data_IF_172833006886
#
_entry.id   IF_172833006886
#
_cell.length_a   1.000
_cell.length_b   1.000
_cell.length_c   1.000
_cell.angle_alpha   90.00
_cell.angle_beta   90.00
_cell.angle_gamma   90.00
#
_symmetry.space_group_name_H-M   'P 1'
#
loop_
_entity.id
_entity.type
_entity.pdbx_description
1 polymer ?
#
# COMPACT_ATOMS: atom_id res chain seq x y z
N UNK A 1 -34.59 59.18 -40.16
CA UNK A 1 -33.88 58.16 -40.99
C UNK A 1 -33.53 56.93 -40.44
N UNK A 2 -33.11 55.88 -41.49
CA UNK A 2 -32.40 54.64 -40.71
C UNK A 2 -32.48 54.39 -39.25
N UNK A 3 -33.55 52.98 -39.11
CA UNK A 3 -33.25 51.20 -39.61
C UNK A 3 -32.18 50.74 -38.37
N UNK A 4 -32.58 50.23 -37.40
CA UNK A 4 -32.95 48.89 -37.97
C UNK A 4 -31.39 48.02 -37.83
N UNK A 5 -31.35 46.82 -36.90
CA UNK A 5 -30.53 45.48 -36.79
C UNK A 5 -29.56 45.26 -36.98
N UNK A 6 -28.87 44.73 -35.56
CA UNK A 6 -27.75 43.49 -35.51
C UNK A 6 -27.71 43.27 -34.30
N UNK A 7 -28.57 41.77 -33.84
CA UNK A 7 -28.90 40.32 -34.50
C UNK A 7 -27.19 39.85 -34.43
N UNK A 8 -26.29 39.28 -33.61
CA UNK A 8 -25.91 37.84 -34.64
C UNK A 8 -24.79 38.40 -35.58
N UNK A 9 -23.71 38.21 -34.58
CA UNK A 9 -22.15 37.58 -34.63
C UNK A 9 -22.17 36.84 -33.61
N UNK A 10 -22.73 35.52 -33.62
CA UNK A 10 -22.65 33.93 -34.13
C UNK A 10 -21.85 33.98 -35.15
N UNK A 11 -21.07 32.73 -35.37
CA UNK A 11 -20.15 32.40 -36.67
C UNK A 11 -19.04 32.70 -36.76
N UNK A 12 -17.98 32.08 -36.06
CA UNK A 12 -17.00 30.86 -36.92
C UNK A 12 -16.13 32.01 -37.61
N UNK A 13 -15.09 31.71 -36.84
CA UNK A 13 -13.45 31.85 -37.51
C UNK A 13 -12.60 31.98 -36.55
N UNK A 14 -11.90 30.94 -36.76
CA UNK A 14 -11.24 30.49 -37.38
C UNK A 14 -10.53 28.91 -36.87
N UNK A 15 -10.87 27.59 -37.29
CA UNK A 15 -9.58 26.76 -38.05
C UNK A 15 -8.99 25.95 -37.06
N UNK A 16 -9.59 24.86 -36.72
CA UNK A 16 -8.28 23.79 -36.81
C UNK A 16 -8.04 23.97 -38.35
N UNK A 17 -6.70 23.59 -38.31
CA UNK A 17 -5.82 23.20 -39.48
C UNK A 17 -5.46 21.74 -39.02
N UNK A 18 -5.38 20.87 -39.85
CA UNK A 18 -5.05 19.88 -39.62
C UNK A 18 -3.47 19.51 -40.09
N UNK A 19 -2.67 18.72 -39.50
CA UNK A 19 -1.74 17.67 -40.23
C UNK A 19 -1.14 17.85 -41.53
N UNK A 20 0.03 18.82 -41.59
CA UNK A 20 1.21 17.37 -41.89
C UNK A 20 2.36 17.57 -42.27
N UNK A 21 3.17 17.18 -41.76
CA UNK A 21 4.56 16.57 -42.38
C UNK A 21 5.63 17.54 -42.06
N UNK A 22 7.07 17.11 -41.38
CA UNK A 22 8.11 16.89 -41.84
C UNK A 22 8.98 17.74 -43.07
N UNK A 23 9.99 18.48 -42.16
CA UNK A 23 11.49 18.88 -42.82
C UNK A 23 11.95 18.89 -41.56
N UNK A 24 13.43 18.12 -41.44
CA UNK A 24 14.83 18.49 -40.75
C UNK A 24 15.28 19.80 -41.46
N UNK A 25 15.65 20.80 -40.46
CA UNK A 25 17.35 20.45 -40.20
C UNK A 25 17.79 21.18 -38.91
N UNK A 26 18.70 21.02 -38.74
CA UNK A 26 19.66 21.01 -37.66
C UNK A 26 20.32 22.62 -37.32
N UNK A 27 20.18 23.35 -36.04
CA UNK A 27 21.23 23.77 -35.63
C UNK A 27 21.21 24.08 -33.91
N UNK A 28 22.13 23.46 -33.30
CA UNK A 28 22.28 24.46 -31.71
C UNK A 28 22.31 26.25 -31.79
N UNK A 29 21.90 26.20 -30.31
CA UNK A 29 22.65 27.06 -29.60
C UNK A 29 22.05 27.58 -28.53
N UNK A 30 22.13 26.91 -27.67
CA UNK A 30 22.25 27.69 -25.61
C UNK A 30 20.77 27.91 -25.32
N UNK A 31 20.51 27.76 -24.20
CA UNK A 31 19.90 28.93 -23.17
C UNK A 31 18.41 28.70 -22.48
N UNK A 32 17.74 27.64 -22.07
CA UNK A 32 16.71 27.92 -20.77
C UNK A 32 16.97 27.12 -19.58
N UNK A 33 16.89 27.67 -18.89
CA UNK A 33 17.03 27.57 -17.09
C UNK A 33 15.63 26.70 -16.60
N UNK A 34 16.13 26.40 -15.59
CA UNK A 34 15.07 24.77 -14.78
C UNK A 34 13.99 24.21 -15.26
N UNK A 35 14.75 23.33 -15.23
CA UNK A 35 13.83 21.90 -14.88
C UNK A 35 14.39 21.46 -13.83
N UNK A 36 13.25 21.63 -12.91
CA UNK A 36 12.79 20.97 -11.33
C UNK A 36 13.21 19.39 -11.53
N UNK A 37 14.59 18.97 -11.62
CA UNK A 37 14.68 17.13 -11.54
C UNK A 37 13.94 17.24 -10.36
N UNK A 38 12.26 16.60 -10.62
CA UNK A 38 11.80 15.71 -9.62
C UNK A 38 12.51 14.55 -9.77
N UNK A 39 13.52 14.07 -9.21
CA UNK A 39 14.24 12.84 -8.37
C UNK A 39 12.74 12.02 -8.64
N UNK A 40 12.44 11.49 -9.27
CA UNK A 40 12.10 9.91 -9.35
C UNK A 40 12.73 9.01 -8.33
N UNK A 41 12.14 9.04 -7.41
CA UNK A 41 12.69 7.98 -6.30
C UNK A 41 12.98 6.62 -6.71
N UNK A 42 14.19 6.71 -6.27
CA UNK A 42 14.93 4.96 -6.88
C UNK A 42 13.38 4.01 -6.39
N UNK A 43 12.81 3.20 -7.96
CA UNK A 43 12.42 1.82 -8.06
C UNK A 43 13.30 1.31 -7.71
N UNK A 44 13.49 0.91 -6.58
CA UNK A 44 13.94 -0.24 -6.12
C UNK A 44 13.05 -1.73 -6.66
N UNK A 45 13.04 -1.94 -8.04
CA UNK A 45 11.77 -2.84 -8.98
C UNK A 45 12.80 -4.11 -8.89
N UNK A 46 13.07 -4.90 -7.57
CA UNK A 46 12.72 -6.26 -7.21
C UNK A 46 11.08 -6.35 -7.17
N UNK A 47 10.86 -7.00 -8.20
CA UNK A 47 8.82 -7.12 -8.27
C UNK A 47 8.88 -8.33 -7.80
N UNK A 48 9.22 -8.36 -6.73
CA UNK A 48 8.66 -9.60 -5.68
C UNK A 48 7.80 -10.15 -6.03
N UNK A 49 7.20 -11.33 -6.69
CA UNK A 49 6.43 -12.02 -7.12
C UNK A 49 5.35 -11.66 -5.80
N UNK A 50 4.21 -11.81 -6.43
CA UNK A 50 3.08 -11.65 -5.82
C UNK A 50 2.04 -12.81 -5.86
N UNK A 51 2.13 -13.55 -4.86
CA UNK A 51 0.76 -14.87 -5.22
C UNK A 51 -0.65 -14.58 -5.00
N UNK A 52 -0.53 -13.92 -3.33
CA UNK A 52 -1.93 -13.44 -3.56
C UNK A 52 -2.05 -12.08 -2.75
N UNK A 53 -3.36 -11.62 -3.21
CA UNK A 53 -3.78 -9.91 -3.28
C UNK A 53 -4.32 -10.16 -2.10
N UNK A 54 -4.95 -9.72 -0.90
CA UNK A 54 -6.22 -9.52 -0.82
C UNK A 54 -6.27 -8.14 -0.31
N UNK A 55 -8.02 -7.82 -0.73
CA UNK A 55 -8.26 -6.16 -0.33
C UNK A 55 -9.47 -6.56 0.23
N UNK A 56 -9.84 -5.56 1.29
CA UNK A 56 -11.28 -4.81 1.81
C UNK A 56 -11.78 -3.57 2.33
N UNK A 57 -12.45 -3.41 2.42
CA UNK A 57 -13.16 -1.62 2.47
C UNK A 57 -13.89 -1.42 3.54
N UNK A 58 -13.93 -0.76 4.24
CA UNK A 58 -15.35 -0.34 4.65
C UNK A 58 -15.61 1.68 4.93
N UNK A 59 -16.43 2.24 5.32
CA UNK A 59 -16.57 3.41 5.27
C UNK A 59 -15.43 4.74 5.04
N UNK A 60 -14.28 4.07 6.53
CA UNK A 60 -13.36 4.86 6.53
C UNK A 60 -12.05 4.52 6.43
N UNK A 61 -11.83 2.78 5.86
CA UNK A 61 -10.45 2.44 6.33
C UNK A 61 -10.77 1.38 4.51
N UNK A 62 -9.60 1.48 3.94
CA UNK A 62 -8.94 1.00 3.23
C UNK A 62 -8.19 -0.66 3.65
N UNK A 63 -7.86 -1.80 3.38
CA UNK A 63 -7.05 -2.36 3.80
C UNK A 63 -6.72 -3.83 2.54
N UNK A 64 -5.02 -3.97 2.85
CA UNK A 64 -4.73 -5.37 1.81
C UNK A 64 -4.00 -6.06 2.52
N UNK A 65 -3.61 -7.28 2.05
CA UNK A 65 -3.17 -8.06 2.52
C UNK A 65 -2.18 -8.69 1.22
N UNK A 66 -0.89 -9.16 1.20
CA UNK A 66 -0.04 -9.55 0.20
C UNK A 66 1.08 -10.59 0.50
N UNK A 67 0.41 -11.77 -0.59
CA UNK A 67 1.55 -12.96 0.18
C UNK A 67 2.28 -12.88 -1.00
N UNK A 68 3.38 -13.08 -0.72
CA UNK A 68 4.81 -12.99 -1.63
C UNK A 68 5.62 -14.06 -1.34
N UNK A 69 6.59 -15.04 -1.87
CA UNK A 69 7.23 -16.29 -1.40
C UNK A 69 8.41 -15.96 -0.79
N UNK A 70 8.94 -16.24 0.54
CA UNK A 70 9.84 -16.58 0.86
C UNK A 70 11.16 -16.85 0.06
N UNK A 71 12.09 -15.57 -0.17
CA UNK A 71 13.55 -16.25 -1.37
C UNK A 71 14.55 -15.90 -0.08
N UNK A 72 15.70 -16.59 -0.63
CA UNK A 72 17.09 -17.04 -0.05
C UNK A 72 17.62 -15.24 0.46
N UNK A 73 17.38 -14.56 -0.35
CA UNK A 73 17.81 -13.57 -0.03
C UNK A 73 17.10 -12.42 1.69
N UNK A 74 15.87 -12.85 1.52
CA UNK A 74 15.48 -12.39 2.46
C UNK A 74 15.39 -13.28 3.74
N UNK A 75 15.65 -14.81 3.78
CA UNK A 75 16.51 -15.11 4.75
C UNK A 75 17.85 -14.97 5.18
N UNK A 76 18.42 -14.89 4.23
CA UNK A 76 19.83 -14.07 4.79
C UNK A 76 19.31 -12.57 5.14
N UNK A 77 18.84 -11.47 4.78
CA UNK A 77 18.61 -10.79 5.72
C UNK A 77 17.89 -10.87 6.99
N UNK A 78 17.45 -11.59 7.15
CA UNK A 78 16.74 -12.55 8.04
C UNK A 78 17.68 -12.55 9.47
N UNK A 79 18.61 -13.55 8.46
CA UNK A 79 19.51 -14.11 9.52
C UNK A 79 20.59 -13.15 9.93
N UNK A 80 21.26 -12.23 9.14
CA UNK A 80 22.10 -10.95 9.48
C UNK A 80 21.35 -9.81 10.47
N UNK A 81 20.13 -9.52 10.08
CA UNK A 81 19.00 -8.97 11.46
C UNK A 81 19.32 -9.53 13.09
N UNK A 82 19.35 -10.75 12.88
CA UNK A 82 20.06 -12.06 14.15
C UNK A 82 21.12 -12.27 14.48
N UNK A 83 22.33 -11.61 13.39
CA UNK A 83 23.50 -12.13 13.64
C UNK A 83 24.23 -11.65 15.22
N UNK A 84 24.69 -12.66 15.94
CA UNK A 84 25.22 -12.06 17.10
C UNK A 84 23.90 -12.27 18.15
N UNK A 85 22.99 -12.89 17.82
CA UNK A 85 21.88 -13.62 18.72
C UNK A 85 22.47 -15.21 19.01
N UNK A 86 22.67 -15.78 19.81
CA UNK A 86 22.44 -17.05 19.82
C UNK A 86 20.90 -17.35 19.72
N UNK A 87 20.52 -17.24 18.43
CA UNK A 87 18.75 -16.88 18.22
C UNK A 87 18.25 -18.41 17.99
N UNK A 88 17.96 -18.96 18.87
CA UNK A 88 17.32 -20.28 19.52
C UNK A 88 15.85 -19.57 18.34
N UNK A 89 15.52 -18.26 18.31
CA UNK A 89 14.36 -17.70 17.97
C UNK A 89 14.27 -18.05 15.62
N UNK A 90 15.69 -17.77 15.83
CA UNK A 90 15.64 -17.87 14.13
C UNK A 90 16.38 -18.91 13.45
N UNK A 91 16.78 -19.90 14.45
CA UNK A 91 16.32 -21.42 14.31
C UNK A 91 15.52 -22.04 14.42
N UNK A 92 14.18 -21.82 15.52
CA UNK A 92 12.71 -21.89 15.65
C UNK A 92 12.44 -21.70 13.94
N UNK A 93 12.62 -20.34 13.51
CA UNK A 93 11.83 -19.46 12.11
C UNK A 93 12.64 -20.63 11.43
N UNK A 94 13.63 -21.31 10.91
CA UNK A 94 14.25 -21.65 9.70
C UNK A 94 13.42 -23.82 10.08
N UNK A 95 13.65 -24.34 10.76
CA UNK A 95 12.24 -25.26 11.39
C UNK A 95 11.70 -25.36 11.16
N UNK A 96 10.88 -24.12 11.11
CA UNK A 96 9.13 -24.15 10.57
C UNK A 96 9.40 -24.24 8.90
N UNK A 97 10.76 -24.06 8.11
CA UNK A 97 10.43 -24.44 7.11
C UNK A 97 9.46 -23.48 6.32
N UNK A 98 9.28 -21.71 6.57
CA UNK A 98 8.35 -20.55 5.69
C UNK A 98 8.70 -20.68 4.01
N UNK A 99 7.70 -20.89 3.93
CA UNK A 99 7.27 -20.94 2.44
C UNK A 99 6.86 -19.17 1.97
N UNK A 100 5.70 -18.91 2.85
CA UNK A 100 5.36 -17.09 2.61
C UNK A 100 5.43 -16.20 3.65
N UNK A 101 5.69 -15.32 3.03
CA UNK A 101 5.60 -14.05 3.99
C UNK A 101 4.36 -13.06 3.97
N UNK A 102 3.52 -13.09 4.70
CA UNK A 102 2.22 -11.75 4.56
C UNK A 102 2.21 -10.75 5.20
N UNK A 103 2.29 -9.49 4.71
CA UNK A 103 2.06 -8.14 5.22
C UNK A 103 1.33 -7.49 4.74
N UNK A 104 0.04 -6.94 6.12
CA UNK A 104 -1.48 -6.41 6.03
C UNK A 104 -1.15 -5.23 6.25
N UNK A 105 -1.90 -4.20 5.24
CA UNK A 105 -1.57 -2.66 5.42
C UNK A 105 -3.16 -2.17 5.80
N UNK A 106 -3.07 -1.30 6.61
CA UNK A 106 -4.47 -0.23 6.96
C UNK A 106 -4.23 0.64 6.55
N UNK A 107 -5.15 2.10 5.38
CA UNK A 107 -4.97 3.20 5.19
C UNK A 107 -6.69 3.54 6.01
N UNK A 108 -6.32 4.63 6.49
CA UNK A 108 -7.62 5.49 6.87
C UNK A 108 -7.83 6.47 4.73
N UNK A 109 -8.87 6.43 4.64
CA UNK A 109 -9.81 6.98 3.40
C UNK A 109 -11.19 7.73 3.46
N UNK A 110 -11.22 8.28 5.27
CA UNK A 110 -12.32 8.91 5.18
C UNK A 110 -11.93 10.57 5.30
N UNK A 111 -13.08 11.35 5.34
CA UNK A 111 -12.57 12.62 4.92
C UNK A 111 -11.76 13.67 5.71
N UNK A 112 -11.82 13.48 7.47
CA UNK A 112 -10.86 13.70 8.23
C UNK A 112 -10.52 13.02 9.34
N UNK A 113 -8.95 12.62 9.45
CA UNK A 113 -8.63 11.89 10.50
C UNK A 113 -8.38 13.42 11.27
N UNK A 114 -9.01 14.08 12.01
CA UNK A 114 -8.51 14.98 12.84
C UNK A 114 -7.39 14.99 13.40
N UNK A 115 -6.76 15.99 14.89
CA UNK A 115 -5.85 15.78 15.54
C UNK A 115 -6.34 14.27 16.02
N UNK A 116 -5.69 12.86 16.05
CA UNK A 116 -5.42 11.69 16.67
C UNK A 116 -5.17 12.02 18.29
N UNK A 117 -5.84 11.95 19.03
CA UNK A 117 -5.80 11.69 20.52
C UNK A 117 -4.88 11.05 20.65
N UNK A 118 -4.28 10.83 22.50
CA UNK A 118 -3.63 9.86 22.69
C UNK A 118 -3.75 7.91 22.66
N UNK A 119 -3.74 7.96 20.94
CA UNK A 119 -4.01 6.66 20.99
C UNK A 119 -3.71 5.39 21.26
N UNK A 120 -3.40 5.53 22.44
CA UNK A 120 -2.30 4.21 23.17
C UNK A 120 -3.19 2.68 23.33
N UNK A 121 -4.28 2.53 23.10
CA UNK A 121 -5.68 1.76 23.48
C UNK A 121 -5.79 0.79 22.20
N UNK A 122 -5.74 1.48 20.86
CA UNK A 122 -5.85 1.11 19.60
C UNK A 122 -5.48 -0.39 19.97
N UNK A 123 -5.92 -1.61 19.26
CA UNK A 123 -5.29 -2.55 18.66
C UNK A 123 -5.76 -3.07 17.60
N UNK A 124 -4.92 -3.71 16.78
CA UNK A 124 -5.29 -4.83 15.99
C UNK A 124 -5.32 -6.40 15.47
N UNK A 125 -5.83 -7.40 15.19
CA UNK A 125 -6.05 -8.45 15.10
C UNK A 125 -6.48 -9.00 13.99
N UNK A 126 -5.13 -9.43 13.51
CA UNK A 126 -5.39 -10.00 11.81
C UNK A 126 -5.11 -11.58 11.78
N UNK A 127 -6.20 -11.98 11.39
CA UNK A 127 -6.22 -13.74 11.33
C UNK A 127 -6.11 -14.31 9.54
N UNK A 128 -6.06 -15.44 9.42
CA UNK A 128 -6.49 -16.20 8.72
C UNK A 128 -6.52 -17.63 9.43
N UNK A 129 -7.86 -17.90 9.32
CA UNK A 129 -8.39 -19.21 10.08
C UNK A 129 -6.94 -20.51 9.67
N UNK A 130 -6.73 -21.02 10.77
CA UNK A 130 -5.82 -22.42 10.27
C UNK A 130 -4.39 -22.05 9.39
N UNK A 131 -4.36 -20.72 9.40
CA UNK A 131 -2.94 -20.54 8.86
C UNK A 131 -2.10 -19.39 9.78
N UNK A 132 -2.73 -18.32 9.92
CA UNK A 132 -1.80 -17.30 10.88
C UNK A 132 -3.19 -16.30 11.99
N UNK A 133 -2.21 -16.23 12.95
CA UNK A 133 -2.71 -14.53 13.62
C UNK A 133 -1.83 -13.97 13.92
N UNK A 134 -2.18 -12.62 14.12
CA UNK A 134 -0.90 -11.32 14.53
C UNK A 134 -1.89 -10.53 15.46
N UNK A 135 -1.52 -10.15 16.02
CA UNK A 135 -2.21 -8.79 17.25
C UNK A 135 -1.15 -7.92 17.46
N UNK A 136 -1.53 -6.52 17.37
CA UNK A 136 -0.93 -5.48 17.90
C UNK A 136 -1.36 -5.20 19.48
N UNK A 137 -0.40 -5.11 20.34
CA UNK A 137 -0.71 -3.92 21.80
C UNK A 137 -0.74 -2.72 21.46
N UNK A 138 -1.34 -2.06 22.19
CA UNK A 138 -1.22 -0.79 22.27
C UNK A 138 -0.29 0.32 21.92
N UNK A 139 -0.74 0.96 20.46
CA UNK A 139 0.58 1.34 19.70
C UNK A 139 1.36 2.64 19.74
N UNK A 140 2.10 3.48 19.76
CA UNK A 140 2.15 4.74 20.23
C UNK A 140 1.85 5.76 18.75
N UNK A 141 1.46 6.36 18.99
CA UNK A 141 0.65 7.62 18.20
C UNK A 141 1.65 7.59 16.80
N UNK A 142 2.51 7.97 16.80
CA UNK A 142 3.30 7.64 15.60
C UNK A 142 3.27 6.70 15.17
N UNK A 143 3.49 5.63 15.28
CA UNK A 143 3.28 4.14 14.62
C UNK A 143 2.04 4.03 13.78
N UNK A 144 0.59 4.42 15.32
CA UNK A 144 -0.38 4.49 14.72
C UNK A 144 -0.38 5.04 12.86
N UNK A 145 -0.27 6.83 12.91
CA UNK A 145 -0.35 7.43 12.16
C UNK A 145 0.49 6.83 10.80
N UNK A 146 1.91 6.05 11.22
CA UNK A 146 2.27 5.49 9.57
C UNK A 146 1.77 4.35 9.53
N UNK A 147 0.87 3.72 10.42
CA UNK A 147 -0.46 2.61 9.79
C UNK A 147 -0.96 3.32 9.13
N UNK A 148 -1.89 3.71 9.52
CA UNK A 148 -2.95 4.69 8.45
C UNK A 148 -2.81 5.40 7.19
N UNK A 149 -1.62 5.98 7.30
CA UNK A 149 -0.94 6.50 6.20
C UNK A 149 -0.61 5.33 5.03
N UNK A 150 -0.37 4.20 5.39
CA UNK A 150 0.13 3.00 4.54
C UNK A 150 1.66 3.09 4.34
N UNK A 151 2.57 3.28 5.47
CA UNK A 151 3.83 3.65 5.30
C UNK A 151 4.41 2.70 6.19
N UNK A 152 3.42 1.92 7.02
CA UNK A 152 3.81 0.65 7.66
C UNK A 152 3.19 -0.51 7.93
N UNK A 153 3.20 -1.51 7.39
CA UNK A 153 2.01 -2.68 8.10
C UNK A 153 1.92 -2.68 9.14
N UNK A 154 0.26 -3.42 9.50
CA UNK A 154 -0.30 -3.48 11.11
C UNK A 154 0.87 -4.79 11.36
N UNK A 155 0.79 -5.57 10.28
CA UNK A 155 1.76 -6.70 10.14
C UNK A 155 2.41 -6.87 9.14
N UNK A 156 3.95 -7.10 10.02
CA UNK A 156 5.36 -6.74 8.70
C UNK A 156 5.47 -8.22 8.55
N UNK A 157 5.94 -8.95 7.46
CA UNK A 157 6.67 -10.23 7.64
C UNK A 157 5.86 -11.44 8.17
N UNK A 158 5.03 -11.76 8.31
CA UNK A 158 3.95 -12.76 8.66
C UNK A 158 4.59 -14.08 8.04
N UNK A 159 5.63 -14.77 8.82
CA UNK A 159 6.09 -15.96 8.24
C UNK A 159 4.97 -17.55 8.09
N UNK A 160 4.96 -18.12 7.08
CA UNK A 160 3.83 -19.03 6.60
C UNK A 160 4.82 -20.12 6.41
N UNK A 161 4.54 -21.20 7.27
CA UNK A 161 5.53 -22.31 6.97
C UNK A 161 4.25 -23.26 5.91
N UNK A 162 5.84 -24.06 5.74
CA UNK A 162 5.07 -25.34 4.44
C UNK A 162 3.94 -26.15 4.62
N UNK A 163 3.63 -26.19 5.97
CA UNK A 163 3.06 -27.42 6.38
C UNK A 163 1.33 -26.86 6.35
N UNK A 164 1.18 -25.42 6.68
CA UNK A 164 0.09 -25.11 6.52
C UNK A 164 -0.29 -24.24 5.29
N UNK A 165 0.36 -24.11 4.48
CA UNK A 165 0.77 -22.83 3.39
C UNK A 165 -0.29 -23.66 2.29
N UNK A 166 -0.69 -24.62 2.11
CA UNK A 166 -2.01 -24.73 1.52
C UNK A 166 -3.75 -24.38 1.23
N UNK A 167 -3.19 -24.04 2.97
CA UNK A 167 -5.05 -23.17 3.04
C UNK A 167 -5.06 -22.14 2.94
N UNK A 168 -3.73 -20.96 2.16
CA UNK A 168 -4.15 -20.08 1.57
C UNK A 168 -4.57 -20.13 -0.05
N UNK A 169 -5.24 -19.71 -0.54
CA UNK A 169 -5.74 -19.82 -1.92
C UNK A 169 -7.14 -18.35 -2.04
N UNK A 170 -7.30 -18.87 -3.19
CA UNK A 170 -7.97 -17.18 -3.73
C UNK A 170 -9.40 -17.07 -2.99
N UNK A 171 -9.99 -18.01 -2.35
CA UNK A 171 -11.25 -18.33 -1.69
C UNK A 171 -11.05 -18.20 0.17
N UNK A 172 -9.70 -17.99 0.25
CA UNK A 172 -9.39 -17.52 1.60
C UNK A 172 -9.80 -16.40 2.18
N UNK A 173 -10.19 -16.09 3.23
CA UNK A 173 -10.61 -14.70 3.91
C UNK A 173 -9.80 -14.12 5.25
N UNK A 174 -9.09 -13.41 4.81
CA UNK A 174 -7.87 -12.68 5.77
C UNK A 174 -9.16 -11.76 6.72
N UNK A 175 -9.19 -11.48 8.42
CA UNK A 175 -9.72 -11.13 8.98
C UNK A 175 -8.78 -9.80 9.46
N UNK A 176 -9.29 -8.52 9.43
CA UNK A 176 -8.64 -7.62 10.40
C UNK A 176 -10.17 -6.81 11.28
N UNK A 177 -9.57 -6.84 12.93
CA UNK A 177 -10.67 -6.37 13.58
C UNK A 177 -9.66 -5.18 14.55
N UNK A 178 -10.13 -4.24 14.63
CA UNK A 178 -10.11 -3.29 15.52
C UNK A 178 -10.05 -3.02 16.61
N UNK A 179 -9.69 -2.68 17.73
CA UNK A 179 -10.27 -2.48 18.76
C UNK A 179 -9.46 -1.06 19.66
N UNK A 180 -10.97 -0.22 20.19
CA UNK A 180 -10.40 0.99 21.33
C UNK A 180 -11.36 0.68 21.89
N UNK A 181 -10.68 1.47 23.55
CA UNK A 181 -12.23 1.40 24.26
C UNK A 181 -12.60 2.91 24.27
N UNK A 182 -11.42 3.85 23.87
CA UNK A 182 -11.96 5.41 23.54
C UNK A 182 -12.04 5.72 22.46
N UNK A 183 -11.96 5.31 21.90
CA UNK A 183 -12.19 5.43 19.99
C UNK A 183 -13.03 4.61 19.28
N UNK A 184 -14.27 4.36 19.76
CA UNK A 184 -15.39 3.56 19.73
C UNK A 184 -15.70 3.81 17.59
N UNK A 185 -15.15 4.83 17.20
CA UNK A 185 -15.24 4.59 15.69
C UNK A 185 -14.13 3.70 15.17
N UNK A 186 -13.38 3.84 15.65
CA UNK A 186 -11.72 3.04 15.10
C UNK A 186 -12.07 1.02 15.28
N UNK A 187 -13.49 1.07 16.16
CA UNK A 187 -13.96 -0.20 16.15
C UNK A 187 -14.15 -0.62 15.03
N UNK A 188 -13.70 -1.63 14.30
CA UNK A 188 -14.21 -1.84 12.68
C UNK A 188 -14.08 -3.72 12.88
N UNK A 189 -14.57 -4.69 12.03
CA UNK A 189 -14.15 -5.52 11.26
C UNK A 189 -14.09 -5.68 9.37
N UNK A 190 -13.17 -5.95 9.17
CA UNK A 190 -12.92 -5.86 7.60
C UNK A 190 -12.12 -7.25 7.22
N UNK A 191 -13.39 -7.84 6.51
CA UNK A 191 -12.55 -8.97 5.34
C UNK A 191 -11.68 -8.99 3.94
N UNK A 192 -10.92 -9.30 4.10
CA UNK A 192 -9.56 -8.90 2.94
C UNK A 192 -10.44 -10.02 2.11
N UNK A 193 -10.53 -9.91 0.83
CA UNK A 193 -11.28 -11.15 -0.48
C UNK A 193 -9.55 -11.10 -1.49
N UNK A 194 -9.82 -12.16 -1.96
CA UNK A 194 -8.80 -12.03 -3.05
C UNK A 194 -9.25 -11.35 -4.14
N UNK A 195 -8.24 -10.34 -5.18
CA UNK A 195 -8.80 -10.33 -6.68
C UNK A 195 -8.09 -10.29 -7.62
#
# INVERSE_FOLDING_TARGET
>A
MKKLSLLLIALILLSACAKNETKNNSKDTTASENKTTQETDKKVNTEEEVLYSYTGQNENFEARAVVTPVTEEYLKSLADEHAGTNSDELQKIMEQNPVYKVNVYLTYTGDSLGELPDMTDVAFKVSLPDVFEASTSKLPKETLVKILTGKEAISKDKLIPESVSSNINESSVIKINAQSKTMPEFNFDIDLKAN
#
